data_IF_648183869827
#
_entry.id   IF_648183869827
#
_cell.length_a   1.000
_cell.length_b   1.000
_cell.length_c   1.000
_cell.angle_alpha   90.00
_cell.angle_beta   90.00
_cell.angle_gamma   90.00
#
_symmetry.space_group_name_H-M   'P 1'
#
loop_
_entity.id
_entity.type
_entity.pdbx_description
1 polymer ?
#
# COMPACT_ATOMS: atom_id res chain seq x y z
N UNK A 1 -24.81 -3.97 -20.20
CA UNK A 1 -24.18 -5.20 -21.01
C UNK A 1 -22.40 -5.16 -20.32
N UNK A 2 -22.23 -6.56 -20.70
CA UNK A 2 -20.93 -6.65 -20.44
C UNK A 2 -19.77 -5.80 -20.70
N UNK A 3 -18.77 -5.94 -20.50
CA UNK A 3 -18.07 -5.17 -20.53
C UNK A 3 -16.38 -5.95 -21.36
N UNK A 4 -15.89 -7.11 -20.38
CA UNK A 4 -15.42 -8.14 -20.46
C UNK A 4 -15.91 -9.56 -21.17
N UNK A 5 -16.33 -9.17 -22.20
CA UNK A 5 -17.35 -10.07 -22.92
C UNK A 5 -16.65 -11.98 -22.96
N UNK A 6 -15.65 -11.64 -22.98
CA UNK A 6 -15.07 -12.90 -23.51
C UNK A 6 -14.33 -13.77 -22.05
N UNK A 7 -14.08 -13.10 -20.87
CA UNK A 7 -14.08 -13.60 -19.75
C UNK A 7 -15.17 -13.70 -18.56
N UNK A 8 -14.99 -15.01 -18.20
CA UNK A 8 -16.08 -15.66 -17.02
C UNK A 8 -15.68 -15.05 -15.81
N UNK A 9 -16.26 -15.53 -14.93
CA UNK A 9 -16.01 -16.04 -13.57
C UNK A 9 -14.56 -16.64 -13.28
N UNK A 10 -13.17 -16.10 -12.88
CA UNK A 10 -12.38 -16.57 -12.87
C UNK A 10 -12.11 -17.77 -11.42
N UNK A 11 -12.01 -18.93 -11.26
CA UNK A 11 -12.00 -19.82 -10.45
C UNK A 11 -10.67 -20.47 -10.38
N UNK A 12 -10.34 -20.82 -8.82
CA UNK A 12 -9.47 -21.64 -8.68
C UNK A 12 -9.03 -23.19 -9.01
N UNK A 13 -8.12 -23.35 -10.17
CA UNK A 13 -7.97 -24.77 -10.72
C UNK A 13 -6.71 -25.62 -9.89
N UNK A 14 -5.61 -24.72 -9.08
CA UNK A 14 -5.06 -25.50 -8.57
C UNK A 14 -3.78 -25.28 -9.48
N UNK A 15 -2.31 -25.61 -9.13
CA UNK A 15 -0.88 -25.53 -9.25
C UNK A 15 -0.72 -26.17 -10.78
N UNK A 16 -1.39 -27.30 -10.72
CA UNK A 16 -1.43 -27.99 -12.36
C UNK A 16 -1.71 -27.03 -13.67
N UNK A 17 -2.98 -26.22 -13.31
CA UNK A 17 -3.68 -25.75 -14.12
C UNK A 17 -2.91 -24.80 -15.42
N UNK A 18 -3.44 -24.87 -16.67
CA UNK A 18 -2.55 -24.14 -17.79
C UNK A 18 -3.45 -23.31 -18.48
N UNK A 19 -5.42 -23.27 -17.61
CA UNK A 19 -5.69 -22.08 -18.03
C UNK A 19 -5.27 -21.06 -17.65
N UNK A 20 -5.18 -19.72 -18.50
CA UNK A 20 -4.56 -18.52 -18.06
C UNK A 20 -5.47 -17.60 -17.03
N UNK A 21 -6.90 -18.13 -17.53
CA UNK A 21 -8.03 -17.46 -16.69
C UNK A 21 -8.37 -17.77 -15.35
N UNK A 22 -7.55 -18.61 -14.81
CA UNK A 22 -7.78 -19.27 -13.69
C UNK A 22 -6.49 -19.29 -12.52
N UNK A 23 -7.10 -18.93 -11.10
CA UNK A 23 -6.35 -19.09 -10.21
C UNK A 23 -5.43 -20.48 -10.03
N UNK A 24 -4.03 -20.64 -9.60
CA UNK A 24 -3.52 -21.69 -9.28
C UNK A 24 -3.10 -21.86 -7.70
N UNK A 25 -2.95 -20.70 -7.23
CA UNK A 25 -2.35 -20.52 -5.81
C UNK A 25 -3.54 -19.73 -4.90
N UNK A 26 -4.40 -19.15 -5.29
CA UNK A 26 -5.24 -18.05 -4.65
C UNK A 26 -6.47 -19.24 -4.89
N UNK A 27 -7.00 -19.72 -3.55
CA UNK A 27 -8.22 -20.47 -3.35
C UNK A 27 -8.77 -19.39 -2.02
N UNK A 28 -10.03 -18.46 -2.29
CA UNK A 28 -10.14 -17.78 -1.37
C UNK A 28 -11.12 -18.25 0.34
N UNK A 29 -11.26 -19.76 -0.09
CA UNK A 29 -11.59 -20.15 1.05
C UNK A 29 -10.35 -20.89 1.97
N UNK A 30 -9.46 -21.66 1.19
CA UNK A 30 -8.87 -21.75 1.89
C UNK A 30 -8.46 -21.33 3.29
N UNK A 31 -8.37 -22.02 4.24
CA UNK A 31 -8.01 -21.54 5.67
C UNK A 31 -6.34 -21.61 6.12
N UNK A 32 -5.00 -20.58 5.82
CA UNK A 32 -3.89 -20.52 5.91
C UNK A 32 -3.61 -20.35 7.22
N UNK A 33 -2.47 -20.27 8.65
CA UNK A 33 -2.75 -19.81 9.48
C UNK A 33 -3.94 -19.31 10.33
N UNK A 34 -4.79 -20.03 10.40
CA UNK A 34 -6.58 -19.74 11.18
C UNK A 34 -7.27 -18.43 10.41
N UNK A 35 -7.33 -18.30 9.40
CA UNK A 35 -8.14 -17.82 8.55
C UNK A 35 -8.13 -17.45 6.75
N UNK A 36 -8.83 -17.29 6.34
CA UNK A 36 -9.30 -17.57 4.46
C UNK A 36 -8.16 -17.11 3.89
N UNK A 37 -7.90 -17.40 3.47
CA UNK A 37 -6.83 -16.39 2.18
C UNK A 37 -7.67 -15.09 1.53
N UNK A 38 -8.52 -14.95 1.35
CA UNK A 38 -9.51 -13.72 1.16
C UNK A 38 -9.79 -13.02 2.04
N UNK A 39 -9.99 -13.69 3.65
CA UNK A 39 -9.19 -12.60 5.23
C UNK A 39 -8.11 -12.12 5.55
N UNK A 40 -7.25 -13.03 5.00
CA UNK A 40 -5.95 -12.08 4.95
C UNK A 40 -5.39 -11.39 4.01
N UNK A 41 -5.50 -11.48 2.58
CA UNK A 41 -5.00 -10.71 1.74
C UNK A 41 -5.67 -9.74 1.29
N UNK A 42 -7.29 -9.81 1.53
CA UNK A 42 -8.24 -8.97 1.27
C UNK A 42 -7.92 -7.70 0.23
N UNK A 43 -7.74 -8.37 -1.00
CA UNK A 43 -7.70 -7.59 -2.39
C UNK A 43 -8.22 -6.74 -2.91
N UNK A 44 -7.71 -5.68 -3.57
CA UNK A 44 -7.90 -4.73 -4.07
C UNK A 44 -7.49 -3.99 -5.02
N UNK A 45 -8.81 -3.78 -5.95
CA UNK A 45 -8.25 -3.18 -7.40
C UNK A 45 -7.90 -1.42 -7.21
N UNK A 46 -7.10 -1.33 -7.68
CA UNK A 46 -6.53 -0.21 -8.05
C UNK A 46 -7.43 0.78 -8.64
N UNK A 47 -8.35 1.47 -9.16
CA UNK A 47 -9.59 2.46 -9.93
C UNK A 47 -8.30 2.84 -10.77
N UNK A 48 -7.71 3.73 -10.42
CA UNK A 48 -6.86 4.52 -11.59
C UNK A 48 -6.01 3.68 -12.37
N UNK A 49 -5.28 3.05 -11.80
CA UNK A 49 -4.39 1.65 -12.77
C UNK A 49 -5.59 1.16 -13.63
N UNK A 50 -6.42 0.57 -13.48
CA UNK A 50 -6.94 -0.34 -13.65
C UNK A 50 -8.33 0.34 -14.98
N UNK A 51 -8.70 1.38 -14.12
CA UNK A 51 -9.71 1.85 -14.90
C UNK A 51 -9.61 3.69 -16.23
N UNK A 52 -8.71 3.66 -15.39
CA UNK A 52 -7.82 5.14 -15.89
C UNK A 52 -7.21 5.57 -17.19
N UNK A 53 -6.12 4.71 -16.38
CA UNK A 53 -4.71 4.63 -17.20
C UNK A 53 -4.66 4.08 -18.43
N UNK A 54 -4.32 5.08 -19.78
CA UNK A 54 -4.24 4.94 -20.82
C UNK A 54 -2.68 4.23 -21.71
N UNK A 55 -2.54 4.06 -20.37
CA UNK A 55 -0.78 3.59 -20.74
C UNK A 55 0.07 4.81 -21.58
N UNK A 56 -0.14 6.06 -21.89
CA UNK A 56 0.63 7.00 -21.53
C UNK A 56 1.85 6.67 -20.85
N UNK A 57 2.94 7.58 -21.27
CA UNK A 57 4.04 7.88 -20.67
C UNK A 57 5.06 9.18 -21.25
N UNK A 58 6.33 9.43 -20.72
CA UNK A 58 6.35 11.13 -20.49
C UNK A 58 7.30 10.73 -22.23
N UNK A 59 7.13 9.94 -23.13
CA UNK A 59 7.65 10.02 -24.93
C UNK A 59 6.53 9.51 -25.67
N UNK A 60 4.90 8.89 -24.93
CA UNK A 60 4.06 8.34 -25.98
C UNK A 60 2.79 8.94 -25.64
N UNK A 61 1.75 8.55 -26.41
CA UNK A 61 0.33 8.58 -25.89
C UNK A 61 -0.29 7.45 -25.52
N UNK A 62 -1.44 7.35 -25.01
CA UNK A 62 -2.31 6.25 -25.17
C UNK A 62 -2.30 4.75 -26.21
N UNK A 63 -1.93 3.96 -25.72
CA UNK A 63 -2.24 2.55 -25.94
C UNK A 63 -3.08 1.76 -25.67
N UNK A 64 -3.75 2.09 -24.92
CA UNK A 64 -5.10 1.50 -24.24
C UNK A 64 -5.97 0.96 -24.80
N UNK A 65 -6.31 -0.32 -25.29
CA UNK A 65 -7.66 -0.43 -25.55
C UNK A 65 -8.86 -0.82 -24.73
N UNK A 66 -10.07 0.14 -24.85
CA UNK A 66 -11.04 -0.55 -23.82
C UNK A 66 -12.48 0.05 -24.27
N UNK A 67 -13.31 -1.23 -24.07
CA UNK A 67 -14.77 -0.99 -24.50
C UNK A 67 -15.45 0.30 -24.08
N UNK A 68 -14.98 0.74 -23.15
CA UNK A 68 -15.79 2.47 -23.14
C UNK A 68 -15.13 3.80 -23.76
N UNK A 69 -13.56 3.53 -24.65
CA UNK A 69 -13.36 4.56 -24.77
C UNK A 69 -14.14 5.38 -25.91
N UNK A 70 -15.40 4.89 -26.66
CA UNK A 70 -16.21 5.94 -27.14
C UNK A 70 -17.13 6.75 -26.18
N UNK A 71 -16.59 6.94 -24.90
CA UNK A 71 -17.58 7.65 -23.98
C UNK A 71 -16.85 8.99 -23.17
N UNK A 72 -17.17 10.02 -22.98
CA UNK A 72 -16.47 10.72 -22.39
C UNK A 72 -17.14 11.81 -20.99
N UNK A 73 -16.68 12.57 -20.55
CA UNK A 73 -17.34 13.29 -19.63
C UNK A 73 -18.01 12.12 -18.26
N UNK A 74 -19.38 12.87 -17.78
CA UNK A 74 -19.94 12.07 -16.97
C UNK A 74 -20.31 10.51 -17.38
N UNK A 75 -20.43 10.61 -18.75
CA UNK A 75 -21.18 9.14 -19.28
C UNK A 75 -19.64 8.09 -18.90
N UNK A 76 -18.52 8.39 -19.71
CA UNK A 76 -17.38 7.63 -19.12
C UNK A 76 -17.33 7.38 -17.80
N UNK A 77 -16.93 8.24 -17.04
CA UNK A 77 -17.18 7.87 -15.01
C UNK A 77 -18.02 6.47 -14.92
N UNK A 78 -19.71 7.00 -15.38
CA UNK A 78 -20.35 6.22 -15.07
C UNK A 78 -20.45 4.53 -15.93
N UNK A 79 -19.77 4.83 -17.07
CA UNK A 79 -19.43 3.40 -17.51
C UNK A 79 -18.26 2.94 -16.86
N UNK A 80 -16.72 3.40 -16.35
CA UNK A 80 -16.18 2.96 -15.67
C UNK A 80 -16.69 2.18 -14.08
N UNK A 81 -17.42 2.77 -13.61
CA UNK A 81 -18.15 2.06 -12.57
C UNK A 81 -18.75 0.57 -12.60
N UNK A 82 -19.61 0.45 -14.11
CA UNK A 82 -19.89 -0.69 -14.08
C UNK A 82 -18.95 -1.27 -14.75
N UNK A 83 -17.64 -1.32 -15.51
CA UNK A 83 -16.76 -2.01 -15.67
C UNK A 83 -16.05 -2.94 -14.88
N UNK A 84 -16.05 -1.71 -13.75
CA UNK A 84 -14.94 -1.66 -12.69
C UNK A 84 -15.81 -3.19 -11.81
N UNK A 85 -17.16 -2.86 -11.18
CA UNK A 85 -17.25 -3.76 -10.67
C UNK A 85 -17.96 -5.30 -11.21
N UNK A 86 -18.00 -5.05 -12.45
CA UNK A 86 -17.95 -6.76 -13.46
C UNK A 86 -16.75 -6.80 -13.21
N UNK A 87 -15.82 -6.24 -13.19
CA UNK A 87 -14.09 -6.80 -13.27
C UNK A 87 -14.01 -7.12 -12.04
N UNK A 88 -14.48 -6.35 -10.86
CA UNK A 88 -14.43 -7.36 -9.32
C UNK A 88 -15.04 -8.74 -8.98
N UNK A 89 -15.72 -8.69 -9.64
CA UNK A 89 -16.42 -9.77 -9.74
C UNK A 89 -16.08 -10.89 -10.15
N UNK A 90 -15.61 -10.77 -11.43
CA UNK A 90 -15.33 -11.78 -12.03
C UNK A 90 -13.56 -12.23 -11.54
N UNK A 91 -13.23 -10.93 -11.08
CA UNK A 91 -11.82 -11.90 -10.59
C UNK A 91 -12.16 -11.91 -8.89
N UNK A 92 -13.27 -11.86 -8.33
CA UNK A 92 -13.54 -12.34 -6.73
C UNK A 92 -12.54 -11.31 -6.08
N UNK A 93 -12.37 -9.95 -6.30
CA UNK A 93 -11.59 -8.96 -5.66
C UNK A 93 -12.68 -8.20 -4.75
N UNK A 94 -13.32 -8.34 -3.10
CA UNK A 94 -13.83 -7.91 -2.16
C UNK A 94 -13.70 -6.63 -1.80
N UNK A 95 -12.41 -6.20 -2.42
CA UNK A 95 -12.22 -4.45 -2.20
C UNK A 95 -12.02 -3.65 -3.80
N UNK A 96 -12.30 -2.68 -3.20
CA UNK A 96 -11.25 -1.25 -4.55
C UNK A 96 -11.10 -0.27 -3.93
N UNK A 97 -10.35 0.63 -4.75
CA UNK A 97 -9.30 1.69 -4.27
C UNK A 97 -9.57 2.70 -5.00
N UNK A 98 -9.40 4.30 -4.36
CA UNK A 98 -10.09 5.23 -5.53
C UNK A 98 -9.21 6.84 -5.48
N UNK A 99 -8.79 7.45 -6.33
CA UNK A 99 -9.12 9.39 -6.04
C UNK A 99 -10.32 9.48 -6.43
N UNK A 100 -10.56 10.60 -5.96
CA UNK A 100 -11.34 11.41 -6.17
C UNK A 100 -11.93 11.81 -7.67
N UNK A 101 -10.90 12.43 -8.32
CA UNK A 101 -10.93 12.51 -10.02
C UNK A 101 -11.04 11.52 -11.05
N UNK A 102 -10.81 10.23 -10.27
CA UNK A 102 -10.81 8.75 -11.30
C UNK A 102 -11.66 8.52 -11.29
N UNK A 103 -12.73 8.74 -10.21
CA UNK A 103 -14.39 8.49 -10.27
C UNK A 103 -15.60 9.75 -10.70
N UNK A 104 -15.34 10.85 -10.88
CA UNK A 104 -15.28 11.97 -11.89
C UNK A 104 -14.89 12.91 -12.28
N UNK A 105 -15.20 13.73 -13.43
CA UNK A 105 -14.80 14.68 -14.02
C UNK A 105 -14.73 16.10 -13.46
N UNK A 106 -13.58 16.58 -12.85
CA UNK A 106 -13.69 17.84 -12.13
C UNK A 106 -14.48 19.08 -12.05
N UNK A 107 -14.85 19.33 -13.93
CA UNK A 107 -15.80 20.51 -14.29
C UNK A 107 -14.80 21.31 -14.19
N UNK A 108 -15.70 22.67 -14.13
CA UNK A 108 -15.75 24.04 -14.45
C UNK A 108 -14.92 24.42 -13.16
N UNK A 109 -15.33 24.39 -12.11
CA UNK A 109 -15.12 24.43 -10.75
C UNK A 109 -15.13 23.49 -9.53
N UNK A 110 -14.76 24.15 -8.44
CA UNK A 110 -15.07 22.87 -7.19
C UNK A 110 -16.81 22.65 -6.82
N UNK A 111 -17.80 23.42 -6.94
CA UNK A 111 -19.26 23.07 -6.95
C UNK A 111 -19.52 22.54 -7.82
N UNK A 112 -19.18 22.49 -9.29
CA UNK A 112 -19.52 21.03 -10.51
C UNK A 112 -18.53 20.01 -9.90
N UNK A 113 -17.28 20.19 -9.39
CA UNK A 113 -16.61 18.66 -8.75
C UNK A 113 -17.53 17.81 -7.82
N UNK A 114 -17.68 18.92 -6.82
CA UNK A 114 -18.80 17.93 -6.05
C UNK A 114 -19.91 17.61 -6.24
N UNK A 115 -20.64 18.15 -7.57
CA UNK A 115 -21.67 17.24 -7.65
C UNK A 115 -21.65 16.64 -8.82
N UNK A 116 -20.59 16.53 -9.59
CA UNK A 116 -19.95 14.98 -10.26
C UNK A 116 -19.87 14.15 -9.20
N UNK A 117 -18.72 14.32 -8.51
CA UNK A 117 -18.30 13.34 -7.26
C UNK A 117 -19.63 12.45 -6.75
N UNK A 118 -20.89 13.33 -6.71
CA UNK A 118 -22.08 13.09 -5.49
C UNK A 118 -22.84 12.26 -6.53
N UNK A 119 -22.56 12.81 -7.83
CA UNK A 119 -23.66 11.97 -9.07
C UNK A 119 -22.63 10.23 -9.16
N UNK A 120 -21.61 9.60 -8.82
CA UNK A 120 -21.13 8.70 -9.55
C UNK A 120 -21.14 7.97 -8.09
N UNK A 121 -20.62 8.65 -7.22
CA UNK A 121 -20.75 7.98 -5.50
C UNK A 121 -22.42 7.59 -5.53
N UNK A 122 -23.15 8.35 -5.37
CA UNK A 122 -24.91 7.34 -5.75
C UNK A 122 -24.44 6.20 -6.64
N UNK A 123 -23.70 6.18 -7.85
CA UNK A 123 -23.88 5.03 -8.61
C UNK A 123 -23.11 3.66 -7.66
N UNK A 124 -21.97 3.86 -7.17
CA UNK A 124 -20.89 3.16 -7.02
C UNK A 124 -21.57 2.79 -5.42
N UNK A 125 -22.63 3.25 -4.16
CA UNK A 125 -23.04 2.77 -3.24
C UNK A 125 -24.07 1.85 -4.02
N UNK A 126 -24.68 2.47 -4.83
CA UNK A 126 -25.69 1.36 -5.37
C UNK A 126 -25.18 0.11 -5.62
N UNK A 127 -23.80 -0.46 -6.62
CA UNK A 127 -23.35 -1.56 -7.09
C UNK A 127 -23.19 -1.84 -5.77
N UNK A 128 -22.42 -1.54 -4.58
CA UNK A 128 -22.28 -2.01 -3.47
C UNK A 128 -22.74 -2.62 -2.50
N UNK A 129 -23.91 -2.13 -2.48
CA UNK A 129 -25.30 -2.81 -1.66
C UNK A 129 -25.76 -3.96 -2.51
N UNK A 130 -25.54 -4.09 -3.98
CA UNK A 130 -26.05 -5.29 -4.98
C UNK A 130 -25.03 -6.62 -5.03
N UNK A 131 -23.68 -6.20 -4.80
CA UNK A 131 -22.14 -6.92 -5.17
C UNK A 131 -22.05 -7.34 -3.83
N UNK A 132 -22.11 -6.54 -2.81
CA UNK A 132 -21.44 -6.47 -1.71
C UNK A 132 -19.83 -6.50 -1.28
N UNK A 133 -19.55 -5.37 -2.23
CA UNK A 133 -17.92 -5.29 -2.73
C UNK A 133 -17.78 -3.89 -1.41
N UNK A 134 -16.95 -3.65 -1.00
CA UNK A 134 -16.30 -2.68 -0.39
C UNK A 134 -15.14 -1.34 -0.72
N UNK A 135 -15.19 -0.59 -0.24
CA UNK A 135 -14.37 0.67 0.26
C UNK A 135 -13.27 0.29 0.72
N UNK A 136 -11.93 -0.29 0.29
CA UNK A 136 -10.89 -0.60 1.19
C UNK A 136 -10.63 0.84 2.14
N UNK A 137 -10.09 2.00 0.53
CA UNK A 137 -9.88 3.57 0.91
C UNK A 137 -10.42 4.01 -0.47
N UNK A 138 -10.45 5.94 0.50
CA UNK A 138 -10.38 6.23 -1.10
C UNK A 138 -9.43 7.93 0.03
N UNK A 139 -9.19 8.54 -1.37
CA UNK A 139 -7.88 9.83 -1.60
C UNK A 139 -9.02 10.49 -1.82
N UNK A 140 -7.71 11.75 -1.95
CA UNK A 140 -8.01 12.78 -2.89
C UNK A 140 -6.67 13.45 -4.12
N UNK A 141 -6.98 12.98 -5.03
CA UNK A 141 -5.86 13.34 -5.80
C UNK A 141 -5.50 15.19 -6.17
N UNK A 142 -4.49 15.07 -4.91
CA UNK A 142 -3.96 16.79 -4.71
C UNK A 142 -2.42 16.80 -5.48
N UNK A 143 -2.67 16.35 -6.86
CA UNK A 143 -0.83 16.13 -7.59
C UNK A 143 -1.42 16.10 -8.95
N UNK A 144 -2.02 15.91 -9.92
CA UNK A 144 -2.34 16.16 -11.02
C UNK A 144 -2.52 17.55 -11.70
N UNK A 145 -3.68 18.03 -11.13
CA UNK A 145 -4.25 19.12 -11.33
C UNK A 145 -2.95 20.31 -11.31
N UNK A 146 -3.00 21.20 -12.26
CA UNK A 146 -2.00 22.38 -12.32
C UNK A 146 -1.61 23.44 -11.26
N UNK A 147 -2.90 23.63 -10.12
CA UNK A 147 -2.81 24.22 -9.08
C UNK A 147 -2.13 23.82 -7.80
N UNK A 148 -1.71 22.44 -8.10
CA UNK A 148 -0.84 21.71 -6.81
C UNK A 148 0.37 21.70 -7.54
N UNK A 149 1.08 22.28 -8.21
CA UNK A 149 2.41 22.54 -9.21
C UNK A 149 3.48 22.37 -7.93
N UNK A 150 3.08 23.41 -6.94
CA UNK A 150 4.13 23.57 -5.62
C UNK A 150 3.29 23.50 -4.20
N UNK A 151 2.94 22.07 -4.20
CA UNK A 151 2.38 21.45 -3.84
C UNK A 151 1.32 21.90 -2.62
N UNK A 152 0.18 21.07 -2.20
CA UNK A 152 -1.24 21.08 -2.06
C UNK A 152 -1.09 21.88 0.00
N UNK A 153 -1.10 20.30 0.83
CA UNK A 153 -0.46 21.10 2.22
C UNK A 153 0.80 21.89 2.76
N UNK A 154 1.66 21.38 1.60
CA UNK A 154 3.11 22.30 1.58
C UNK A 154 3.15 23.34 0.64
N UNK A 155 2.36 23.71 0.19
CA UNK A 155 1.56 25.46 -0.74
C UNK A 155 2.63 26.27 -0.33
N UNK A 156 2.89 26.98 -1.18
CA UNK A 156 3.63 29.02 -1.27
C UNK A 156 2.52 29.47 -0.98
N UNK A 157 1.30 28.88 -1.76
CA UNK A 157 -0.02 29.48 -2.03
C UNK A 157 -1.37 29.10 -0.98
N UNK A 158 -1.78 30.40 -0.16
CA UNK A 158 -2.55 29.76 1.09
C UNK A 158 -3.64 29.51 0.43
N UNK A 159 -4.57 30.03 -0.76
CA UNK A 159 -5.59 29.32 -1.78
C UNK A 159 -5.52 28.16 -2.24
N UNK A 160 -4.20 27.70 -2.25
CA UNK A 160 -4.20 26.40 -3.21
C UNK A 160 -4.39 25.61 -2.00
N UNK A 161 -3.68 26.15 -0.50
CA UNK A 161 -3.78 25.17 0.61
C UNK A 161 -5.36 25.13 1.18
N UNK A 162 -6.14 25.95 0.93
CA UNK A 162 -7.63 25.97 1.02
C UNK A 162 -8.33 25.53 0.07
N UNK A 163 -8.08 24.80 -0.86
CA UNK A 163 -8.33 24.14 -1.98
C UNK A 163 -8.08 22.76 -1.67
N UNK A 164 -7.18 22.28 -1.35
CA UNK A 164 -6.68 21.07 -0.90
C UNK A 164 -7.05 20.60 0.31
N UNK A 165 -7.56 21.31 1.41
CA UNK A 165 -8.34 20.91 2.53
C UNK A 165 -10.09 20.66 2.39
N UNK A 166 -10.45 21.86 1.59
CA UNK A 166 -11.91 21.39 0.56
C UNK A 166 -11.83 20.07 -0.03
N UNK A 167 -11.01 19.59 -0.89
CA UNK A 167 -11.32 18.29 -1.40
C UNK A 167 -10.64 17.31 -0.42
N UNK A 168 -9.71 17.04 0.45
CA UNK A 168 -9.96 16.34 1.92
C UNK A 168 -11.13 16.53 2.63
N UNK A 169 -11.24 17.64 3.08
CA UNK A 169 -13.35 17.86 3.61
C UNK A 169 -13.81 16.74 2.50
N UNK A 170 -14.25 16.88 1.57
CA UNK A 170 -15.19 16.18 0.79
C UNK A 170 -15.04 14.42 0.33
N UNK A 171 -13.75 13.92 0.37
CA UNK A 171 -12.85 12.57 0.40
C UNK A 171 -12.96 12.41 1.58
N UNK A 172 -13.70 12.65 2.89
CA UNK A 172 -13.71 12.16 4.33
C UNK A 172 -15.07 11.57 4.25
N UNK A 173 -16.38 12.65 3.90
CA UNK A 173 -17.70 12.84 3.61
C UNK A 173 -17.52 11.34 2.72
N UNK A 174 -16.91 11.21 1.49
CA UNK A 174 -17.38 10.43 0.64
C UNK A 174 -16.84 8.82 1.01
N UNK A 175 -16.04 8.98 2.12
CA UNK A 175 -15.19 7.97 2.51
C UNK A 175 -15.82 7.04 3.65
N UNK A 176 -16.89 7.69 4.76
CA UNK A 176 -17.84 8.18 5.32
C UNK A 176 -18.66 7.37 4.34
N UNK A 177 -19.50 8.07 3.28
CA UNK A 177 -20.59 7.69 2.88
C UNK A 177 -20.82 6.28 2.36
N UNK A 178 -19.26 5.73 2.11
CA UNK A 178 -19.48 4.43 1.19
C UNK A 178 -19.08 3.55 2.10
N UNK A 179 -18.31 3.67 3.70
CA UNK A 179 -17.97 3.52 4.35
C UNK A 179 -16.42 2.24 4.32
N UNK A 180 -15.99 3.53 3.46
CA UNK A 180 -14.27 3.30 3.57
C UNK A 180 -13.61 2.38 4.67
N UNK A 181 -12.73 1.61 4.94
CA UNK A 181 -11.99 0.73 6.30
C UNK A 181 -11.14 1.97 6.63
N UNK A 182 -10.56 2.39 5.47
CA UNK A 182 -9.16 3.74 5.69
C UNK A 182 -9.36 4.52 5.19
N UNK A 183 -8.78 5.59 5.13
CA UNK A 183 -8.58 7.09 4.18
C UNK A 183 -6.91 7.00 3.86
N UNK A 184 -6.30 7.34 2.99
CA UNK A 184 -4.93 7.26 2.77
C UNK A 184 -4.37 8.54 2.16
N UNK A 185 -3.38 9.19 2.40
CA UNK A 185 -2.59 10.60 2.09
C UNK A 185 -1.19 10.04 1.31
N UNK A 186 -1.20 9.91 0.02
CA UNK A 186 0.19 9.89 -0.81
C UNK A 186 0.37 11.27 -1.08
N UNK A 187 1.59 11.82 -0.98
CA UNK A 187 2.26 13.46 -0.61
C UNK A 187 2.52 13.36 -2.24
N UNK A 188 2.11 12.79 -3.03
CA UNK A 188 2.65 13.14 -4.57
C UNK A 188 3.52 14.94 -4.92
N UNK A 189 2.97 15.51 -4.57
CA UNK A 189 3.68 17.03 -4.49
C UNK A 189 3.86 17.92 -3.32
N UNK A 190 3.76 17.04 -2.05
CA UNK A 190 4.42 17.32 -1.05
C UNK A 190 5.89 17.39 -0.34
N UNK A 191 6.54 18.10 -0.81
CA UNK A 191 7.83 18.37 -1.16
C UNK A 191 8.77 19.00 -1.95
N UNK A 192 9.28 19.31 -2.43
CA UNK A 192 10.30 20.29 -2.76
C UNK A 192 10.88 19.75 -4.52
N UNK A 193 11.13 20.72 -5.28
CA UNK A 193 11.95 20.78 -6.33
C UNK A 193 13.69 21.50 -6.12
N UNK A 194 13.56 22.25 -5.34
CA UNK A 194 15.13 22.73 -5.29
C UNK A 194 14.52 23.71 -3.81
N UNK A 195 16.05 23.06 -2.66
CA UNK A 195 15.79 23.78 -1.95
C UNK A 195 16.15 25.32 -1.42
N UNK A 196 16.07 25.73 -2.55
CA UNK A 196 16.67 27.42 -2.61
C UNK A 196 15.63 28.52 -2.62
N UNK A 197 14.34 27.70 -3.20
CA UNK A 197 13.13 28.46 -2.91
C UNK A 197 12.05 27.71 -1.39
N UNK A 198 12.13 26.89 -0.87
CA UNK A 198 11.60 26.12 0.20
C UNK A 198 12.01 26.07 1.51
N UNK A 199 10.92 26.99 2.08
CA UNK A 199 10.97 26.64 3.71
C UNK A 199 10.40 25.45 4.33
N UNK A 200 11.43 24.67 4.41
CA UNK A 200 10.92 23.30 4.27
C UNK A 200 10.02 23.11 5.53
N UNK A 201 10.92 23.78 7.04
CA UNK A 201 10.49 23.57 8.54
C UNK A 201 8.76 24.06 7.81
N UNK A 202 8.22 25.54 7.70
CA UNK A 202 6.87 25.68 7.86
C UNK A 202 6.23 25.11 6.96
N UNK A 203 6.56 24.33 5.63
CA UNK A 203 5.76 23.32 4.79
C UNK A 203 5.30 22.10 5.62
N UNK A 204 6.53 21.61 6.33
CA UNK A 204 5.85 20.15 7.42
C UNK A 204 5.45 20.67 8.36
N UNK A 205 5.12 21.90 8.79
CA UNK A 205 4.25 22.63 10.23
C UNK A 205 2.77 22.76 9.34
N UNK A 206 2.50 22.86 8.20
CA UNK A 206 1.70 23.15 7.58
C UNK A 206 0.98 21.72 7.24
N UNK A 207 1.75 20.82 6.57
CA UNK A 207 1.35 19.94 6.23
C UNK A 207 0.57 19.11 7.56
N UNK A 208 1.10 18.59 8.62
CA UNK A 208 0.81 18.62 10.11
C UNK A 208 -0.41 18.95 10.69
N UNK A 209 -0.17 20.39 10.01
CA UNK A 209 -1.62 21.12 10.47
C UNK A 209 -3.05 20.76 9.61
N UNK A 210 -2.47 20.42 8.73
CA UNK A 210 -3.76 19.84 7.50
C UNK A 210 -4.09 18.22 7.73
N UNK A 211 -3.29 17.63 8.39
CA UNK A 211 -3.44 16.28 8.74
C UNK A 211 -4.44 16.52 10.43
N UNK A 212 -3.84 17.16 11.15
CA UNK A 212 -4.99 17.85 12.20
C UNK A 212 -6.16 17.99 11.87
N UNK A 213 -6.04 18.95 11.09
CA UNK A 213 -7.94 19.09 10.72
C UNK A 213 -8.40 17.79 10.30
N UNK A 214 -7.95 17.41 9.56
CA UNK A 214 -8.26 16.11 8.68
C UNK A 214 -8.76 15.14 9.97
N UNK A 215 -8.11 14.89 10.44
CA UNK A 215 -7.81 14.15 11.83
C UNK A 215 -9.20 14.94 12.48
N UNK A 216 -9.78 16.11 13.23
CA UNK A 216 -10.27 17.00 14.06
C UNK A 216 -12.18 16.66 12.86
N UNK A 217 -12.15 16.73 11.81
CA UNK A 217 -12.90 16.58 10.81
C UNK A 217 -13.50 15.68 10.68
N UNK A 218 -12.73 14.12 10.99
CA UNK A 218 -13.02 12.82 10.91
C UNK A 218 -13.65 12.37 12.04
N UNK A 219 -13.86 13.32 13.08
CA UNK A 219 -14.24 13.13 14.33
C UNK A 219 -15.51 14.04 14.45
N UNK A 220 -15.76 15.22 13.63
CA UNK A 220 -16.94 16.02 13.72
C UNK A 220 -17.95 15.15 12.91
N UNK A 221 -17.52 14.95 12.05
CA UNK A 221 -18.48 13.61 10.98
C UNK A 221 -18.43 12.40 11.25
N UNK A 222 -18.19 11.79 12.50
CA UNK A 222 -17.86 10.89 12.76
C UNK A 222 -17.50 9.45 12.07
N UNK A 223 -16.38 9.59 11.74
CA UNK A 223 -16.30 8.92 10.35
C UNK A 223 -14.60 8.09 11.36
N UNK A 224 -15.19 7.02 11.59
CA UNK A 224 -14.34 6.02 12.40
C UNK A 224 -13.12 5.49 11.22
N UNK A 225 -12.35 5.93 10.60
CA UNK A 225 -11.40 5.11 9.05
C UNK A 225 -10.05 5.63 10.22
N UNK A 226 -9.20 3.91 9.61
CA UNK A 226 -8.10 3.95 10.04
C UNK A 226 -7.83 5.60 8.91
N UNK A 227 -6.36 6.72 9.32
CA UNK A 227 -5.64 7.60 8.43
C UNK A 227 -4.39 6.98 8.02
N UNK A 228 -4.12 6.96 6.91
CA UNK A 228 -2.74 6.15 6.16
C UNK A 228 -2.11 7.10 5.69
N UNK A 229 -0.65 7.12 5.87
CA UNK A 229 0.23 7.69 5.29
C UNK A 229 0.83 7.13 4.02
N UNK A 230 1.25 7.47 3.09
CA UNK A 230 1.75 6.12 2.32
C UNK A 230 2.96 6.86 1.50
N UNK A 231 4.37 6.84 2.21
CA UNK A 231 5.76 6.84 2.17
C UNK A 231 6.15 6.81 0.16
N UNK A 232 6.75 7.72 0.09
CA UNK A 232 7.82 7.63 -1.20
C UNK A 232 8.83 8.51 -1.27
N UNK A 233 9.94 8.22 -1.65
CA UNK A 233 10.90 9.18 -1.73
C UNK A 233 11.03 10.32 -2.46
N UNK A 234 10.68 10.42 -3.85
CA UNK A 234 10.92 11.52 -4.72
C UNK A 234 9.87 10.72 -5.67
N UNK A 235 9.59 11.71 -7.10
CA UNK A 235 9.23 11.46 -8.25
C UNK A 235 7.42 11.68 -8.02
N UNK A 236 6.68 12.80 -8.77
CA UNK A 236 6.89 13.82 -9.02
C UNK A 236 8.43 14.83 -8.38
N UNK A 237 7.95 14.58 -7.15
CA UNK A 237 9.06 15.95 -6.68
C UNK A 237 10.08 15.38 -6.77
N UNK A 238 11.82 16.27 -6.45
CA UNK A 238 13.17 15.99 -6.50
C UNK A 238 13.66 15.06 -5.06
N UNK A 239 12.26 15.43 -3.64
CA UNK A 239 12.59 15.15 -2.45
C UNK A 239 10.98 15.04 -1.57
N UNK A 240 10.32 14.18 -1.95
CA UNK A 240 9.06 14.23 -0.82
C UNK A 240 9.43 13.66 1.04
N UNK A 241 8.26 14.65 1.24
CA UNK A 241 8.90 14.36 2.88
C UNK A 241 8.46 13.38 3.34
N UNK A 242 7.53 12.71 3.24
CA UNK A 242 6.97 11.28 3.42
C UNK A 242 8.06 10.34 2.77
N UNK A 243 9.46 10.53 3.01
CA UNK A 243 10.81 9.91 2.42
C UNK A 243 10.44 8.28 2.18
N UNK A 244 10.35 7.92 3.35
CA UNK A 244 10.00 5.99 4.12
C UNK A 244 9.34 5.87 5.19
N UNK A 245 9.16 4.99 5.58
CA UNK A 245 8.74 4.06 6.90
C UNK A 245 9.12 5.22 8.16
N UNK A 246 10.55 4.82 8.32
CA UNK A 246 11.00 5.64 9.52
C UNK A 246 11.03 7.21 9.20
N UNK A 247 11.35 7.76 8.33
CA UNK A 247 11.12 9.21 8.46
C UNK A 247 9.75 9.83 8.23
N UNK A 248 9.07 8.97 7.84
CA UNK A 248 7.17 9.06 7.84
C UNK A 248 7.01 8.82 9.64
N UNK A 249 7.15 8.11 10.12
CA UNK A 249 6.93 7.21 11.58
C UNK A 249 7.40 9.06 12.44
N UNK A 250 8.85 9.17 12.23
CA UNK A 250 9.28 10.73 12.70
C UNK A 250 8.80 12.05 12.69
N UNK A 251 8.11 12.01 11.33
CA UNK A 251 7.40 13.01 11.28
C UNK A 251 5.88 13.04 12.33
N UNK A 252 5.05 11.82 12.38
CA UNK A 252 3.94 11.72 12.84
C UNK A 252 4.83 11.88 14.25
N UNK A 253 5.16 11.18 14.47
CA UNK A 253 5.74 11.86 16.27
C UNK A 253 6.00 12.77 16.80
N UNK A 254 6.66 13.77 15.62
CA UNK A 254 7.20 15.13 15.76
C UNK A 254 5.76 15.84 16.22
N UNK A 255 4.65 15.41 15.22
CA UNK A 255 3.76 16.11 15.22
C UNK A 255 2.39 15.78 16.23
N UNK A 256 2.70 14.49 17.08
CA UNK A 256 2.01 14.32 17.64
C UNK A 256 0.87 13.39 17.28
N UNK A 257 0.89 12.56 15.94
CA UNK A 257 -0.32 12.56 14.79
C UNK A 257 -0.14 10.73 14.99
N UNK A 258 0.89 10.01 15.90
CA UNK A 258 1.09 8.91 15.50
C UNK A 258 0.06 7.78 16.56
N UNK A 259 -0.91 8.35 16.96
CA UNK A 259 -2.58 7.61 17.23
C UNK A 259 -3.15 7.50 16.59
N UNK A 260 -3.27 8.34 15.18
CA UNK A 260 -4.39 8.55 14.30
C UNK A 260 -4.24 7.94 13.40
N UNK A 261 -2.80 7.83 12.38
CA UNK A 261 -1.86 7.12 11.60
C UNK A 261 -1.08 5.50 11.51
N UNK A 262 -1.28 5.32 10.68
CA UNK A 262 -0.23 4.05 9.90
C UNK A 262 0.02 4.54 8.59
N UNK A 263 0.98 3.15 8.12
CA UNK A 263 1.52 3.28 7.01
C UNK A 263 0.52 2.46 5.89
N UNK A 264 0.38 3.20 4.33
CA UNK A 264 0.27 2.30 3.63
C UNK A 264 1.16 1.87 2.68
N UNK A 265 2.00 0.88 2.68
CA UNK A 265 3.67 0.66 2.22
C UNK A 265 3.58 0.16 0.95
N UNK A 266 4.36 0.81 0.10
CA UNK A 266 4.15 0.47 -1.37
C UNK A 266 5.49 -0.36 -1.91
N UNK A 267 5.67 -1.22 -2.90
CA UNK A 267 7.22 -2.48 -2.84
C UNK A 267 7.85 -0.91 -3.89
N UNK A 268 7.44 -0.98 -4.69
CA UNK A 268 8.16 0.31 -5.62
C UNK A 268 8.68 1.34 -5.01
N UNK A 269 7.90 1.79 -4.21
CA UNK A 269 8.33 3.13 -3.41
C UNK A 269 9.05 2.73 -2.31
N UNK A 270 9.20 1.50 -1.67
CA UNK A 270 10.38 1.41 -0.65
C UNK A 270 11.85 1.09 -1.73
N UNK A 271 11.86 -0.21 -2.78
CA UNK A 271 12.99 -0.23 -3.64
C UNK A 271 13.65 0.86 -4.35
N UNK A 272 12.42 2.44 -4.43
CA UNK A 272 12.90 3.21 -4.94
C UNK A 272 13.88 4.43 -3.66
N UNK A 273 13.08 4.11 -2.74
CA UNK A 273 14.11 4.79 -1.29
C UNK A 273 15.54 4.10 -0.95
N UNK A 274 15.97 3.30 -1.52
CA UNK A 274 17.02 2.01 -1.49
C UNK A 274 16.55 0.84 -0.53
N UNK A 275 15.73 0.21 0.35
CA UNK A 275 15.11 -0.33 1.00
C UNK A 275 14.44 -1.47 0.37
N UNK A 276 14.44 -2.82 0.93
CA UNK A 276 13.59 -3.54 0.51
C UNK A 276 12.43 -3.49 0.98
N UNK A 277 11.39 -4.17 -0.16
CA UNK A 277 9.92 -3.96 0.78
C UNK A 277 9.62 -4.81 2.38
N UNK A 278 10.42 -5.48 2.42
CA UNK A 278 10.43 -6.44 3.69
C UNK A 278 10.93 -5.65 4.85
N UNK A 279 11.84 -4.93 4.67
CA UNK A 279 12.71 -4.11 5.64
C UNK A 279 11.29 -3.07 6.15
N UNK A 280 10.91 -1.95 5.11
CA UNK A 280 9.67 -1.11 5.46
C UNK A 280 8.45 -1.66 6.19
N UNK A 281 8.24 -2.99 6.00
CA UNK A 281 7.23 -3.74 6.98
C UNK A 281 7.81 -4.01 8.29
N UNK A 282 8.84 -4.57 8.24
CA UNK A 282 9.33 -4.65 9.36
C UNK A 282 9.53 -3.51 10.48
N UNK A 283 9.78 -2.16 10.28
CA UNK A 283 10.04 -1.02 10.14
C UNK A 283 8.64 -0.37 11.10
N UNK A 284 7.53 -0.87 9.94
CA UNK A 284 6.71 -0.27 10.33
C UNK A 284 5.73 -1.22 11.38
N UNK A 285 5.97 -2.49 11.22
CA UNK A 285 5.78 -4.03 12.28
C UNK A 285 6.06 -3.32 13.92
N UNK A 286 7.23 -3.02 13.69
CA UNK A 286 7.99 -2.70 15.24
C UNK A 286 7.61 -1.62 15.70
N UNK A 287 7.05 -0.59 15.03
CA UNK A 287 6.74 0.64 15.71
C UNK A 287 5.05 0.66 15.70
N UNK A 288 4.30 -0.46 15.26
CA UNK A 288 3.09 -0.70 15.38
C UNK A 288 2.45 -0.12 14.15
N UNK A 289 3.36 0.38 13.10
CA UNK A 289 2.56 1.19 12.22
C UNK A 289 2.31 0.46 10.92
N UNK A 290 2.30 -0.62 10.88
CA UNK A 290 1.97 -1.16 9.57
C UNK A 290 0.33 -1.03 9.39
N UNK A 291 -0.25 -0.72 8.44
CA UNK A 291 -1.68 -0.29 8.46
C UNK A 291 -2.34 -0.66 6.85
N UNK A 292 -1.36 -1.04 6.02
CA UNK A 292 -2.07 -1.31 4.89
C UNK A 292 -0.98 -1.78 3.34
N UNK A 293 -0.95 -2.30 2.83
CA UNK A 293 -0.23 -2.57 1.40
C UNK A 293 -0.67 -2.35 0.07
N UNK A 294 0.31 -1.39 -0.67
CA UNK A 294 0.33 -1.36 -2.01
C UNK A 294 0.97 -2.67 -2.62
N UNK A 295 0.40 -3.27 -3.27
CA UNK A 295 1.41 -4.74 -3.62
C UNK A 295 1.46 -4.73 -5.37
N UNK A 296 3.09 -4.07 -5.27
CA UNK A 296 3.06 -4.31 -6.67
C UNK A 296 5.08 -4.33 -6.64
N UNK A 297 5.90 -4.13 -7.37
CA UNK A 297 6.98 -4.13 -7.86
C UNK A 297 7.42 -2.95 -8.86
N UNK A 298 8.88 -2.76 -8.07
CA UNK A 298 9.60 -1.59 -9.30
C UNK A 298 10.46 -2.56 -9.92
N UNK A 299 11.70 -2.04 -10.81
CA UNK A 299 12.27 -2.69 -11.53
C UNK A 299 13.68 -2.24 -11.11
N UNK A 300 14.45 -2.74 -9.95
CA UNK A 300 15.88 -2.50 -9.58
C UNK A 300 16.84 -1.39 -10.25
N UNK A 301 16.54 -1.74 -11.62
CA UNK A 301 18.12 -0.88 -12.54
C UNK A 301 17.00 0.05 -13.16
N UNK A 302 16.01 0.65 -12.77
CA UNK A 302 15.29 1.84 -12.97
C UNK A 302 14.72 2.61 -11.83
N UNK A 303 15.25 3.58 -12.12
CA UNK A 303 14.76 4.74 -11.29
C UNK A 303 13.71 5.74 -10.83
N UNK A 304 12.97 4.96 -11.38
CA UNK A 304 11.13 5.83 -11.42
C UNK A 304 9.98 4.78 -11.22
N UNK A 305 9.23 4.79 -11.04
CA UNK A 305 7.92 4.08 -10.46
C UNK A 305 7.78 3.10 -11.52
N UNK A 306 7.47 2.25 -11.23
CA UNK A 306 6.65 1.37 -12.92
C UNK A 306 6.00 0.85 -12.60
N UNK A 307 4.99 0.56 -11.57
CA UNK A 307 4.01 -0.06 -11.08
C UNK A 307 3.82 -1.40 -11.47
N UNK A 308 4.63 -2.38 -11.52
CA UNK A 308 4.59 -3.44 -11.56
C UNK A 308 3.87 -4.20 -11.10
N UNK A 309 2.61 -5.40 -11.61
CA UNK A 309 2.11 -6.39 -10.47
C UNK A 309 3.49 -7.53 -10.12
N UNK A 310 3.39 -7.83 -8.94
CA UNK A 310 4.17 -8.67 -7.93
C UNK A 310 4.30 -9.68 -8.88
N UNK A 311 5.13 -10.34 -9.00
CA UNK A 311 5.58 -11.61 -9.63
C UNK A 311 7.04 -12.18 -9.15
N UNK A 312 7.64 -11.70 -8.16
CA UNK A 312 8.33 -12.01 -7.20
C UNK A 312 8.16 -13.05 -6.21
N UNK A 313 8.33 -14.55 -6.16
CA UNK A 313 7.62 -14.93 -5.44
C UNK A 313 8.11 -14.64 -3.71
N UNK A 314 10.15 -14.54 -3.60
CA UNK A 314 10.68 -14.52 -2.45
C UNK A 314 10.39 -12.89 -2.00
N UNK A 315 9.82 -11.90 -2.61
CA UNK A 315 9.42 -10.85 -1.76
C UNK A 315 7.65 -10.66 -1.51
N UNK A 316 7.14 -11.98 -2.59
CA UNK A 316 5.50 -11.96 -1.59
C UNK A 316 5.56 -12.94 -0.48
N UNK A 317 6.48 -13.90 -0.39
CA UNK A 317 7.18 -14.40 0.81
C UNK A 317 7.19 -13.68 2.15
N UNK A 318 8.43 -12.73 1.54
CA UNK A 318 8.80 -12.01 3.16
C UNK A 318 7.96 -11.23 3.52
N UNK A 319 7.27 -10.33 2.37
CA UNK A 319 6.30 -9.44 2.65
C UNK A 319 5.36 -9.93 3.42
N UNK A 320 4.44 -11.14 3.06
CA UNK A 320 3.91 -11.93 4.01
C UNK A 320 4.38 -12.42 5.10
N UNK A 321 5.37 -12.84 5.51
CA UNK A 321 5.91 -13.21 6.30
C UNK A 321 6.23 -12.35 7.88
N UNK A 322 6.19 -10.76 7.33
CA UNK A 322 6.01 -9.49 7.99
C UNK A 322 4.33 -9.27 8.27
N UNK A 323 3.81 -9.60 7.20
CA UNK A 323 1.74 -9.47 7.54
C UNK A 323 1.75 -10.41 8.54
N UNK A 324 1.97 -11.32 8.81
CA UNK A 324 1.79 -12.52 9.58
C UNK A 324 2.10 -12.41 10.81
N UNK A 325 3.82 -11.83 10.92
CA UNK A 325 4.16 -11.14 12.24
C UNK A 325 3.35 -9.95 13.07
N UNK A 326 2.67 -9.46 12.19
CA UNK A 326 1.99 -7.93 13.00
C UNK A 326 0.48 -8.65 13.12
N UNK A 327 0.38 -9.56 13.37
CA UNK A 327 -1.00 -10.49 13.05
C UNK A 327 -2.20 -9.69 11.71
N UNK A 328 -1.71 -9.88 10.61
CA UNK A 328 -2.38 -9.34 9.74
C UNK A 328 -2.60 -7.77 9.38
N UNK A 329 -3.19 -7.23 8.58
CA UNK A 329 -3.26 -5.67 7.92
C UNK A 329 -4.60 -4.71 8.87
N UNK A 330 -5.02 -5.32 9.96
CA UNK A 330 -6.21 -5.06 10.60
C UNK A 330 -7.25 -4.52 9.69
N UNK A 331 -7.17 -3.47 9.27
CA UNK A 331 -8.06 -2.47 8.89
C UNK A 331 -7.90 -2.42 7.11
N UNK A 332 -6.77 -2.19 6.70
CA UNK A 332 -5.96 -2.47 5.22
C UNK A 332 -5.98 -3.62 5.03
N UNK A 333 -5.55 -3.54 3.46
CA UNK A 333 -5.89 -4.74 2.69
C UNK A 333 -4.56 -4.72 1.88
N UNK A 334 -4.27 -5.67 0.81
CA UNK A 334 -3.28 -5.55 -0.21
C UNK A 334 -4.21 -5.03 -1.32
N UNK A 335 -4.24 -3.92 -2.24
CA UNK A 335 -4.45 -3.12 -2.74
C UNK A 335 -3.22 -3.10 -4.17
N UNK A 336 -3.91 -3.68 -5.39
CA UNK A 336 -2.89 -3.54 -6.69
C UNK A 336 -2.68 -2.14 -7.25
N UNK A 337 -1.61 -1.32 -6.56
CA UNK A 337 -1.21 -0.48 -6.98
C UNK A 337 -0.67 -0.42 -8.18
N UNK A 338 -0.76 -1.02 -9.24
CA UNK A 338 0.18 -1.85 -10.02
C UNK A 338 -0.88 -1.58 -11.40
N UNK A 339 -0.27 -1.62 -12.94
CA UNK A 339 -0.90 -1.06 -13.94
C UNK A 339 0.04 -2.19 -15.33
N UNK A 340 -1.25 -2.56 -16.00
CA UNK A 340 -0.30 -3.57 -16.93
C UNK A 340 0.68 -2.38 -17.90
N UNK A 341 1.39 -2.98 -18.41
CA UNK A 341 2.93 -2.81 -18.82
C UNK A 341 1.63 -2.00 -20.32
N UNK A 342 2.37 -0.69 -20.66
CA UNK A 342 2.29 -0.26 -22.13
C UNK A 342 1.65 -0.73 -23.45
N UNK A 343 2.53 -1.77 -23.46
CA UNK A 343 2.32 -2.72 -24.81
C UNK A 343 0.97 -4.03 -24.32
N UNK A 344 0.69 -4.07 -23.16
CA UNK A 344 -0.06 -4.86 -22.91
C UNK A 344 -1.57 -3.90 -22.81
N UNK A 345 -2.04 -3.72 -23.82
CA UNK A 345 -2.95 -3.03 -24.09
C UNK A 345 -4.56 -3.14 -23.94
N UNK A 346 -4.85 -4.52 -24.43
CA UNK A 346 -6.17 -5.16 -24.59
C UNK A 346 -6.46 -5.25 -22.80
N UNK A 347 -8.11 -5.37 -23.01
CA UNK A 347 -8.48 -5.60 -21.92
C UNK A 347 -8.32 -6.89 -20.87
N UNK A 348 -8.15 -7.65 -21.72
CA UNK A 348 -7.93 -9.25 -21.37
C UNK A 348 -6.48 -9.14 -20.04
N UNK A 349 -5.47 -8.40 -20.50
CA UNK A 349 -4.07 -8.19 -20.26
C UNK A 349 -4.44 -7.48 -18.40
N UNK A 350 -5.52 -6.97 -18.47
CA UNK A 350 -5.84 -6.50 -17.12
C UNK A 350 -6.15 -7.81 -16.23
N UNK A 351 -7.15 -8.73 -16.60
CA UNK A 351 -7.18 -10.32 -15.47
C UNK A 351 -6.01 -10.65 -15.57
N UNK A 352 -5.40 -11.00 -17.05
CA UNK A 352 -3.89 -11.48 -16.36
C UNK A 352 -2.83 -11.29 -15.45
N UNK A 353 -3.00 -9.87 -15.54
CA UNK A 353 -1.86 -8.87 -14.10
C UNK A 353 -2.30 -9.34 -13.34
N UNK A 354 -3.93 -9.27 -13.10
CA UNK A 354 -4.27 -9.31 -11.51
C UNK A 354 -3.96 -10.82 -11.29
N UNK A 355 -4.38 -11.81 -11.68
CA UNK A 355 -4.18 -13.14 -11.74
C UNK A 355 -2.73 -13.73 -11.09
N UNK A 356 -1.87 -13.10 -11.59
CA UNK A 356 -0.48 -13.18 -11.36
C UNK A 356 0.07 -12.47 -10.50
N UNK A 357 -0.86 -11.27 -9.44
CA UNK A 357 -0.11 -10.50 -9.00
C UNK A 357 -0.93 -11.45 -7.17
N UNK A 358 -2.28 -11.86 -7.69
CA UNK A 358 -3.07 -12.44 -6.55
C UNK A 358 -2.25 -13.96 -6.84
N UNK A 359 -1.96 -14.61 -7.61
CA UNK A 359 -1.36 -16.02 -7.69
C UNK A 359 0.41 -16.45 -6.30
N UNK A 360 0.49 -14.83 -6.89
CA UNK A 360 1.93 -14.30 -6.05
C UNK A 360 1.72 -14.30 -4.89
N UNK A 361 1.12 -13.35 -4.29
CA UNK A 361 0.71 -13.01 -2.94
C UNK A 361 0.32 -14.61 -2.28
N UNK A 362 -0.86 -15.35 -2.93
CA UNK A 362 -1.07 -16.55 -2.29
C UNK A 362 -0.52 -17.36 -1.94
N UNK A 363 0.36 -17.59 -2.74
CA UNK A 363 1.74 -18.79 -2.54
C UNK A 363 2.66 -18.27 -1.44
N UNK A 364 2.78 -16.48 -1.59
CA UNK A 364 3.97 -16.16 -0.58
C UNK A 364 3.13 -16.26 0.84
N UNK A 365 1.96 -15.85 0.74
CA UNK A 365 1.11 -16.33 2.41
C UNK A 365 1.35 -17.90 3.04
N UNK A 366 1.01 -19.24 1.89
CA UNK A 366 1.35 -20.19 2.18
C UNK A 366 3.05 -20.82 2.57
N UNK A 367 3.73 -19.99 2.09
CA UNK A 367 4.90 -20.14 2.73
C UNK A 367 5.32 -19.58 3.66
N UNK A 368 5.17 -18.16 3.53
CA UNK A 368 5.37 -17.54 5.13
C UNK A 368 4.44 -18.06 6.18
N UNK A 369 3.37 -18.67 6.17
CA UNK A 369 2.78 -19.37 7.61
C UNK A 369 3.29 -20.70 7.45
N UNK A 370 4.35 -21.22 7.09
CA UNK A 370 5.02 -22.40 7.34
C UNK A 370 5.89 -21.84 7.91
N UNK A 371 7.12 -21.15 7.34
CA UNK A 371 8.27 -20.83 8.22
C UNK A 371 8.22 -20.08 9.34
N UNK A 372 6.86 -19.57 9.93
CA UNK A 372 6.27 -18.92 11.21
C UNK A 372 5.95 -20.48 12.04
N UNK A 373 5.15 -21.18 11.42
CA UNK A 373 4.58 -22.70 11.97
C UNK A 373 5.51 -23.29 12.44
N UNK A 374 6.91 -23.39 11.36
CA UNK A 374 7.97 -24.19 12.21
C UNK A 374 9.18 -23.23 12.45
N UNK A 375 8.64 -21.81 12.92
CA UNK A 375 9.85 -21.27 13.53
C UNK A 375 11.30 -21.32 12.81
N UNK A 376 11.09 -21.17 11.56
CA UNK A 376 12.41 -21.73 10.85
C UNK A 376 13.54 -20.24 11.35
N UNK A 377 13.09 -19.06 11.13
CA UNK A 377 13.44 -17.73 11.46
C UNK A 377 14.15 -17.55 13.27
N UNK A 378 12.92 -17.53 13.80
CA UNK A 378 12.45 -17.37 14.98
C UNK A 378 13.24 -17.71 16.09
N UNK A 379 13.71 -19.35 15.89
CA UNK A 379 14.51 -20.45 17.21
C UNK A 379 15.90 -19.78 16.83
N UNK A 380 16.30 -19.91 15.13
CA UNK A 380 17.54 -19.00 14.98
C UNK A 380 18.02 -17.84 15.58
N UNK A 381 16.64 -16.75 15.75
CA UNK A 381 17.47 -15.77 16.15
C UNK A 381 17.34 -16.14 17.73
N UNK A 382 16.25 -16.38 18.45
CA UNK A 382 15.90 -16.40 19.42
C UNK A 382 17.75 -16.88 20.33
N UNK A 383 17.98 -18.18 19.53
CA UNK A 383 19.48 -18.79 20.02
C UNK A 383 20.49 -17.89 19.41
N UNK A 384 20.63 -16.88 18.60
CA UNK A 384 21.47 -15.69 18.48
C UNK A 384 21.67 -14.77 19.28
N UNK A 385 20.60 -14.12 20.01
CA UNK A 385 20.07 -13.73 21.14
C UNK A 385 20.08 -14.06 22.25
N UNK A 386 20.65 -14.88 22.50
CA UNK A 386 20.46 -15.98 24.08
C UNK A 386 20.95 -15.29 25.20
N UNK A 387 22.31 -14.49 24.63
CA UNK A 387 23.23 -14.21 25.95
C UNK A 387 22.23 -12.48 26.60
N UNK A 388 21.04 -12.19 25.72
CA UNK A 388 20.50 -10.91 26.64
C UNK A 388 19.10 -11.86 27.31
N UNK A 389 18.94 -12.70 27.06
CA UNK A 389 18.27 -13.64 28.15
C UNK A 389 18.55 -14.18 29.42
N UNK A 390 19.93 -13.85 29.73
CA UNK A 390 20.25 -14.42 30.89
C UNK A 390 21.90 -13.17 31.73
N UNK A 391 22.54 -13.47 33.42
CA UNK A 391 23.40 -12.85 33.36
C UNK A 391 23.28 -11.09 32.76
N UNK A 392 25.01 -11.08 32.60
CA UNK A 392 24.63 -9.06 31.91
C UNK A 392 24.31 -8.69 31.00
N UNK A 393 23.71 -9.97 30.21
CA UNK A 393 22.53 -9.31 29.34
C UNK A 393 21.24 -9.15 29.55
N UNK A 394 20.86 -9.85 30.43
CA UNK A 394 19.43 -9.58 31.09
C UNK A 394 19.56 -8.41 31.93
N UNK A 395 20.71 -8.28 32.73
CA UNK A 395 20.47 -6.73 33.67
C UNK A 395 20.51 -5.47 32.49
N UNK A 396 21.19 -5.53 31.43
CA UNK A 396 20.77 -4.81 30.00
C UNK A 396 20.25 -4.66 30.23
N UNK A 397 19.10 -5.62 29.82
CA UNK A 397 17.64 -5.36 28.99
C UNK A 397 16.81 -5.06 29.97
N UNK A 398 16.63 -5.03 31.55
CA UNK A 398 15.65 -4.86 32.46
C UNK A 398 16.01 -3.53 33.10
N UNK A 399 17.06 -2.97 32.50
CA UNK A 399 17.53 -1.46 32.83
C UNK A 399 18.40 -1.39 33.77
N UNK A 400 19.37 -2.16 34.48
CA UNK A 400 19.96 -2.16 35.99
C UNK A 400 21.56 -2.17 35.66
N UNK A 401 22.05 -2.23 34.27
CA UNK A 401 23.23 -2.16 34.04
C UNK A 401 23.57 -0.41 33.82
N UNK A 402 24.34 -0.45 34.16
CA UNK A 402 24.93 1.05 33.97
C UNK A 402 26.61 0.80 33.12
N UNK A 403 26.85 2.13 33.01
CA UNK A 403 28.42 1.91 32.16
C UNK A 403 29.62 1.63 32.86
N UNK A 404 29.40 2.29 34.22
CA UNK A 404 30.54 1.33 35.29
C UNK A 404 30.62 0.04 35.62
N UNK A 405 28.69 -0.74 35.61
CA UNK A 405 28.91 -1.92 35.90
C UNK A 405 29.05 -2.87 34.94
N UNK A 406 29.08 -2.14 33.37
CA UNK A 406 29.30 -3.04 32.33
C UNK A 406 30.88 -3.02 32.20
N UNK A 407 31.57 -2.02 32.17
CA UNK A 407 33.17 -1.72 32.30
C UNK A 407 33.76 -3.09 33.28
N UNK A 408 33.00 -2.95 34.15
CA UNK A 408 33.86 -3.51 35.95
C UNK A 408 33.62 -5.11 35.30
N UNK A 409 32.42 -5.30 34.98
CA UNK A 409 32.26 -6.95 34.22
C UNK A 409 32.88 -7.09 33.39
N UNK A 410 32.94 -6.17 32.14
CA UNK A 410 34.12 -6.35 31.12
C UNK A 410 35.52 -6.39 31.74
N UNK A 411 36.42 -5.90 32.30
CA UNK A 411 37.50 -5.57 33.14
C UNK A 411 37.73 -7.04 33.66
N UNK A 412 36.93 -7.71 34.82
CA UNK A 412 37.02 -9.01 35.19
C UNK A 412 36.59 -10.12 34.31
N UNK A 413 35.88 -10.16 33.60
CA UNK A 413 35.70 -11.10 32.30
C UNK A 413 36.96 -11.77 31.37
N UNK A 414 37.80 -12.33 31.70
CA UNK A 414 38.71 -13.13 31.17
C UNK A 414 38.81 -13.76 29.90
N UNK A 415 37.04 -14.17 29.92
CA UNK A 415 36.94 -15.44 28.82
C UNK A 415 35.70 -14.98 28.34
N UNK A 416 35.37 -14.05 27.50
CA UNK A 416 34.38 -13.86 26.93
C UNK A 416 33.42 -14.77 26.57
N UNK A 417 32.07 -14.51 26.18
CA UNK A 417 31.48 -15.48 25.15
C UNK A 417 32.05 -15.14 23.62
N UNK A 418 32.49 -16.45 22.99
CA UNK A 418 32.49 -16.22 21.14
C UNK A 418 31.63 -16.06 20.48
N UNK A 419 31.85 -15.15 19.90
CA UNK A 419 30.91 -15.38 18.54
C UNK A 419 30.31 -16.18 18.12
N UNK A 420 29.39 -16.27 17.51
CA UNK A 420 28.92 -17.56 16.62
C UNK A 420 28.62 -16.73 14.94
N UNK A 421 28.80 -17.94 14.06
CA UNK A 421 28.53 -17.57 12.78
C UNK A 421 26.79 -16.82 12.47
N UNK A 422 26.58 -16.14 11.62
CA UNK A 422 25.51 -15.95 11.44
C UNK A 422 24.41 -16.81 10.36
N UNK A 423 25.16 -17.42 9.80
CA UNK A 423 24.55 -18.68 8.66
C UNK A 423 23.24 -18.07 7.67
N UNK A 424 23.79 -16.72 7.38
CA UNK A 424 23.04 -16.14 6.28
C UNK A 424 22.84 -16.87 4.85
N UNK A 425 23.60 -17.68 4.45
CA UNK A 425 23.51 -18.51 3.31
C UNK A 425 22.57 -19.85 3.67
N UNK A 426 22.93 -20.23 4.48
CA UNK A 426 21.86 -21.57 5.45
C UNK A 426 20.58 -21.04 5.51
N UNK A 427 20.10 -19.77 5.85
CA UNK A 427 18.94 -19.31 6.53
C UNK A 427 18.33 -19.12 4.89
N UNK A 428 19.03 -18.62 3.86
CA UNK A 428 18.76 -18.24 2.59
C UNK A 428 18.40 -19.65 1.68
N UNK A 429 19.32 -20.77 1.60
CA UNK A 429 19.24 -21.71 1.37
C UNK A 429 17.73 -22.52 1.80
N UNK A 430 17.55 -22.31 3.70
CA UNK A 430 16.25 -22.84 3.97
C UNK A 430 15.00 -22.56 3.62
N UNK A 431 15.00 -20.90 3.05
CA UNK A 431 14.05 -20.32 2.65
C UNK A 431 13.71 -20.92 0.82
N UNK A 432 14.54 -21.29 -0.03
CA UNK A 432 14.79 -21.92 -0.81
C UNK A 432 13.72 -23.13 -0.99
N UNK A 433 14.15 -23.80 0.05
CA UNK A 433 13.23 -25.36 0.45
C UNK A 433 11.75 -25.00 1.03
N UNK A 434 11.71 -24.16 1.32
CA UNK A 434 10.60 -23.50 1.83
C UNK A 434 9.52 -22.94 0.51
N UNK A 435 9.94 -21.77 -0.57
CA UNK A 435 9.47 -21.81 -1.28
C UNK A 435 9.35 -22.78 -2.70
N UNK A 436 10.10 -23.75 -2.95
CA UNK A 436 10.04 -24.42 -4.14
C UNK A 436 9.28 -25.91 -3.55
N UNK A 437 9.07 -25.73 -2.38
CA UNK A 437 7.99 -27.32 -1.74
C UNK A 437 6.46 -27.05 -2.04
N UNK A 438 5.91 -28.14 -2.37
CA UNK A 438 4.48 -28.03 -3.41
C UNK A 438 3.75 -27.83 -2.12
#
# INVERSE_FOLDING_TARGET
>A
MAYFNNIGKVEFEGSKSTNPYAFKFYNPTEVVAGKTMEEHLRFSMAYWHTLTAGGADPFGSETAVRPWDNLSGMDLAKARVEAGFEFMEKLNLPYFCFHDVDIAPEGSNLREFYSNIDTIVDSIEGHMKSTGKKLLWNTANMFTNPRFMHGAGTTCNADVYAHAAAQVKKGLEVGKRLGAENYVFWGGREGYETLLNTDMNLELDNLARLFHMAVDYAKEIGFDAQFLIEPKPKEPTKHQYDFDAATTIAFLQKYGLEKHFKLNLEANHATLAGHTFEHELRVARINDMLGSLDANQGDMLIGWDTDEFPVNIYDATLTLYEVLMNGGLGRGGVNFDAKVRRPSFEYEDLFLAHIAGMDTYAKGLKVAAKLIEDRVFEDFIAKRYSSFSEGIGADVVAGKATLSSLADYALNNQSPRRNESGRQEMLKGILNQYILAD
#
